data_IF_457843284858
#
_entry.id   IF_457843284858
#
_cell.length_a   1.000
_cell.length_b   1.000
_cell.length_c   1.000
_cell.angle_alpha   90.00
_cell.angle_beta   90.00
_cell.angle_gamma   90.00
#
_symmetry.space_group_name_H-M   'P 1'
#
loop_
_entity.id
_entity.type
_entity.pdbx_description
1 polymer ?
#
# COMPACT_ATOMS: atom_id res chain seq x y z
N UNK A 1 9.47 -3.32 -5.22
CA UNK A 1 8.48 -2.20 -4.85
C UNK A 1 9.55 -0.98 -4.73
N UNK A 2 9.57 0.34 -4.48
CA UNK A 2 10.32 1.21 -3.99
C UNK A 2 9.48 2.25 -3.48
N UNK A 3 9.46 2.80 -2.26
CA UNK A 3 8.56 3.33 -1.10
C UNK A 3 9.11 4.02 0.09
N UNK A 4 8.46 4.96 0.22
CA UNK A 4 8.59 5.50 1.89
C UNK A 4 7.69 5.29 3.02
N UNK A 5 8.13 4.88 4.28
CA UNK A 5 7.22 4.96 5.31
C UNK A 5 7.16 5.89 6.13
N UNK A 6 5.75 6.34 6.42
CA UNK A 6 5.39 6.94 7.26
C UNK A 6 4.68 6.70 8.69
N UNK A 7 4.92 7.42 9.97
CA UNK A 7 4.60 7.06 11.36
C UNK A 7 2.99 6.97 11.15
N UNK A 8 1.95 6.36 11.79
CA UNK A 8 0.96 5.87 11.63
C UNK A 8 0.23 4.92 10.20
N UNK A 9 1.18 3.88 10.19
CA UNK A 9 0.41 2.73 9.12
C UNK A 9 0.43 4.06 7.88
N UNK A 10 1.18 4.57 7.28
CA UNK A 10 1.23 5.29 6.01
C UNK A 10 2.65 4.93 4.93
N UNK A 11 2.15 5.00 4.38
CA UNK A 11 3.10 4.27 2.76
C UNK A 11 2.78 4.61 1.20
N UNK A 12 3.69 5.71 1.10
CA UNK A 12 3.57 5.96 -0.60
C UNK A 12 4.74 4.55 -1.34
N UNK A 13 4.35 3.66 -2.15
CA UNK A 13 4.91 2.71 -2.82
C UNK A 13 4.49 2.44 -4.26
N UNK A 14 6.14 2.85 -4.97
CA UNK A 14 5.65 2.30 -6.59
C UNK A 14 6.42 0.98 -7.23
N UNK A 15 5.46 0.49 -7.13
CA UNK A 15 5.71 -0.90 -8.22
C UNK A 15 6.40 -0.61 -9.53
N UNK A 16 7.09 -0.90 -10.10
CA UNK A 16 7.72 -0.84 -11.26
C UNK A 16 7.35 -2.04 -12.49
N UNK A 17 7.12 -3.34 -11.77
CA UNK A 17 6.64 -4.14 -12.68
C UNK A 17 5.59 -4.19 -13.11
N UNK A 18 4.08 -3.83 -12.47
CA UNK A 18 2.43 -3.11 -12.40
C UNK A 18 2.61 -2.09 -12.92
N UNK A 19 3.72 -1.43 -13.05
CA UNK A 19 3.48 0.32 -13.18
C UNK A 19 2.12 1.56 -12.22
N UNK A 20 2.44 0.94 -11.11
CA UNK A 20 1.60 1.24 -9.94
C UNK A 20 2.13 1.94 -8.86
N UNK A 21 1.24 2.83 -8.93
CA UNK A 21 1.67 3.99 -7.51
C UNK A 21 0.71 3.73 -6.62
N UNK A 22 0.63 3.49 -5.18
CA UNK A 22 -0.10 3.11 -4.28
C UNK A 22 0.44 4.25 -2.58
N UNK A 23 -0.81 5.41 -3.03
CA UNK A 23 0.00 6.50 -1.68
C UNK A 23 -1.67 5.69 -0.71
N UNK A 24 -1.24 5.17 0.64
CA UNK A 24 -2.22 4.98 1.61
C UNK A 24 -1.59 6.23 2.90
N UNK A 25 -3.04 6.77 2.86
CA UNK A 25 -2.81 8.02 4.38
C UNK A 25 -3.78 7.34 5.07
N UNK A 26 -3.48 7.72 6.45
CA UNK A 26 -4.42 7.32 7.59
C UNK A 26 -4.07 8.76 8.50
N UNK A 27 -5.57 8.97 8.93
CA UNK A 27 -5.84 9.75 10.56
C UNK A 27 -6.09 9.34 11.11
N UNK A 28 -5.04 9.38 11.79
CA UNK A 28 -4.58 9.28 13.22
C UNK A 28 -3.20 8.71 13.73
N UNK A 29 -2.85 9.42 14.56
CA UNK A 29 -1.28 8.37 14.89
C UNK A 29 -0.89 7.07 15.48
N UNK A 30 -1.41 6.12 14.44
CA UNK A 30 -1.14 4.64 14.81
C UNK A 30 -0.06 4.78 15.09
N UNK A 31 0.44 3.43 16.18
CA UNK A 31 2.23 3.02 16.23
C UNK A 31 2.03 2.56 15.63
N UNK A 32 3.48 2.54 14.87
CA UNK A 32 3.75 1.59 13.65
C UNK A 32 3.99 2.00 12.55
N UNK A 33 4.58 1.66 11.68
CA UNK A 33 4.72 2.01 10.15
C UNK A 33 3.72 0.63 9.75
N UNK A 34 3.83 0.62 8.00
CA UNK A 34 2.81 -0.03 7.10
C UNK A 34 2.84 -1.61 7.37
N UNK A 35 3.73 -1.84 7.43
CA UNK A 35 4.33 -3.67 7.66
C UNK A 35 3.77 -3.98 8.78
N UNK A 36 3.44 -3.16 9.67
CA UNK A 36 2.29 -3.82 10.92
C UNK A 36 1.55 -3.93 11.38
N UNK A 37 0.62 -3.20 10.12
CA UNK A 37 -0.54 -2.94 9.59
C UNK A 37 -1.57 -3.49 8.85
N UNK A 38 -2.55 -4.61 9.24
CA UNK A 38 -3.41 -5.43 8.30
C UNK A 38 -3.78 -5.07 7.43
N UNK A 39 -4.62 -3.40 7.85
CA UNK A 39 -5.25 -3.24 6.95
C UNK A 39 -4.49 -1.75 5.84
N UNK A 40 -3.44 -1.74 5.64
CA UNK A 40 -2.71 -1.71 4.43
C UNK A 40 -2.48 -3.14 3.72
N UNK A 41 -2.23 -4.02 4.28
CA UNK A 41 -1.68 -4.73 3.70
C UNK A 41 -2.88 -5.91 2.92
N UNK A 42 -3.71 -5.53 3.63
CA UNK A 42 -5.15 -6.00 2.85
C UNK A 42 -5.44 -4.99 1.70
N UNK A 43 -5.27 -3.76 1.65
CA UNK A 43 -5.53 -2.69 0.71
C UNK A 43 -4.12 -3.10 -0.16
N UNK A 44 -3.36 -3.17 0.15
CA UNK A 44 -2.45 -3.39 -1.05
C UNK A 44 -2.66 -4.66 -1.57
N UNK A 45 -2.96 -5.97 -1.05
CA UNK A 45 -3.57 -7.28 -2.14
C UNK A 45 -4.70 -6.77 -2.86
N UNK A 46 -5.92 -5.98 -2.85
CA UNK A 46 -7.10 -6.13 -3.34
C UNK A 46 -6.41 -5.33 -4.53
N UNK A 47 -5.51 -3.80 -4.54
CA UNK A 47 -5.00 -3.00 -5.02
C UNK A 47 -4.42 -4.42 -6.61
N UNK A 48 -3.52 -4.90 -6.01
CA UNK A 48 -3.22 -5.78 -7.38
C UNK A 48 -4.01 -7.04 -8.21
N UNK A 49 -5.20 -7.66 -6.49
CA UNK A 49 -5.99 -8.74 -7.16
C UNK A 49 -6.91 -7.57 -8.50
N UNK A 50 -7.61 -6.73 -8.07
CA UNK A 50 -8.43 -5.36 -8.99
C UNK A 50 -7.06 -5.28 -10.48
N UNK A 51 -5.87 -5.25 -10.22
CA UNK A 51 -5.63 -5.19 -11.58
C UNK A 51 -4.94 -6.02 -12.36
N UNK A 52 -4.97 -7.26 -11.17
CA UNK A 52 -5.24 -8.58 -12.42
C UNK A 52 -6.51 -8.90 -12.91
N UNK A 53 -7.10 -8.48 -12.84
CA UNK A 53 -9.03 -8.69 -13.21
C UNK A 53 -8.89 -8.00 -14.25
N UNK A 54 -8.37 -6.87 -14.84
CA UNK A 54 -8.45 -5.81 -15.93
C UNK A 54 -7.51 -6.38 -16.86
N UNK A 55 -6.38 -7.36 -16.53
CA UNK A 55 -5.33 -8.18 -17.49
C UNK A 55 -6.41 -9.70 -18.31
N UNK A 56 -7.34 -10.19 -17.69
CA UNK A 56 -7.99 -10.82 -18.83
C UNK A 56 -9.13 -10.63 -19.38
#
# INVERSE_FOLDING_TARGET
>A
MIGHSGHGCQQVVFDPKTKVVIAYVTNGLKAGVYDLCRNYMRLQNAVYDALALNTA
#
